data_IF_455600652144
#
_entry.id   IF_455600652144
#
_cell.length_a   1.000
_cell.length_b   1.000
_cell.length_c   1.000
_cell.angle_alpha   90.00
_cell.angle_beta   90.00
_cell.angle_gamma   90.00
#
_symmetry.space_group_name_H-M   'P 1'
#
loop_
_entity.id
_entity.type
_entity.pdbx_description
1 polymer ?
#
# COMPACT_ATOMS: atom_id res chain seq x y z
N UNK A 1 -22.38 -3.90 14.93
CA UNK A 1 -20.88 -3.79 14.88
C UNK A 1 -20.42 -3.90 13.19
N UNK A 2 -19.51 -2.91 12.64
CA UNK A 2 -19.05 -2.81 11.50
C UNK A 2 -18.36 -4.08 10.94
N UNK A 3 -19.23 -4.98 9.67
CA UNK A 3 -17.97 -5.55 9.23
C UNK A 3 -16.81 -4.81 8.69
N UNK A 4 -15.75 -5.26 9.38
CA UNK A 4 -14.07 -4.30 8.92
C UNK A 4 -14.10 -5.39 7.61
N UNK A 5 -14.29 -4.39 6.75
CA UNK A 5 -13.52 -4.57 4.93
C UNK A 5 -12.51 -4.81 5.51
N UNK A 6 -11.74 -6.27 4.74
CA UNK A 6 -10.57 -7.04 5.13
C UNK A 6 -9.59 -6.15 4.37
N UNK A 7 -9.59 -5.09 3.96
CA UNK A 7 -8.39 -4.31 3.78
C UNK A 7 -7.16 -4.04 4.67
N UNK A 8 -6.10 -4.31 4.52
CA UNK A 8 -5.02 -4.02 5.31
C UNK A 8 -4.42 -2.58 4.89
N UNK A 9 -4.44 -2.35 5.85
CA UNK A 9 -3.17 -0.68 5.54
C UNK A 9 -1.58 -1.28 5.49
N UNK A 10 -1.29 -0.84 4.84
CA UNK A 10 0.29 -1.17 4.24
C UNK A 10 1.28 -0.21 3.71
N UNK A 11 2.30 0.24 4.03
CA UNK A 11 2.98 0.78 3.62
C UNK A 11 3.39 0.19 2.48
N UNK A 12 3.66 1.07 0.96
CA UNK A 12 4.78 0.83 0.04
C UNK A 12 5.62 1.73 -0.45
N UNK A 13 6.84 0.60 -0.91
CA UNK A 13 8.16 2.10 -1.46
C UNK A 13 7.81 2.27 -3.11
N UNK A 14 8.09 3.20 -3.66
CA UNK A 14 8.36 2.82 -5.18
C UNK A 14 9.67 2.36 -5.66
N UNK A 15 9.77 1.56 -6.14
CA UNK A 15 11.12 1.13 -6.63
C UNK A 15 12.24 1.84 -7.74
N UNK A 16 11.34 3.22 -8.50
CA UNK A 16 11.67 3.88 -8.77
C UNK A 16 12.17 5.03 -8.69
N UNK A 17 11.10 5.88 -7.90
CA UNK A 17 11.88 7.13 -7.36
C UNK A 17 12.17 6.84 -5.37
N UNK A 18 11.87 5.60 -5.04
CA UNK A 18 11.96 5.07 -3.06
C UNK A 18 11.06 5.62 -2.63
N UNK A 19 10.10 6.18 -3.31
CA UNK A 19 8.70 6.93 -2.55
C UNK A 19 7.93 6.22 -1.79
N UNK A 20 8.16 6.71 -0.45
CA UNK A 20 7.17 5.75 0.29
C UNK A 20 5.65 6.25 0.57
N UNK A 21 4.79 5.31 0.02
CA UNK A 21 3.36 5.94 -0.40
C UNK A 21 2.42 4.76 1.08
N UNK A 22 1.39 4.98 0.88
CA UNK A 22 0.30 4.03 2.08
C UNK A 22 -0.43 3.41 0.76
N UNK A 23 -0.52 2.34 1.07
CA UNK A 23 -1.69 1.22 0.37
C UNK A 23 -2.13 0.92 0.83
N UNK A 24 -3.73 0.26 0.34
CA UNK A 24 -4.74 -0.73 0.97
C UNK A 24 -4.12 -2.16 0.28
N UNK A 25 -4.15 -2.99 1.15
CA UNK A 25 -4.42 -4.73 0.83
C UNK A 25 -5.30 -5.05 0.58
N UNK A 26 -6.04 -5.39 -0.09
CA UNK A 26 -7.68 -6.04 0.02
C UNK A 26 -6.93 -7.67 0.13
N UNK A 27 -8.26 -8.68 0.60
CA UNK A 27 -8.12 -10.01 1.20
C UNK A 27 -7.34 -10.80 -0.79
N UNK A 28 -7.83 -10.11 -1.80
CA UNK A 28 -7.50 -10.66 -2.90
C UNK A 28 -6.38 -10.77 -3.14
N UNK A 29 -5.38 -9.80 -2.66
CA UNK A 29 -3.98 -9.43 -2.81
C UNK A 29 -4.08 -8.10 -3.95
N UNK A 30 -5.17 -7.22 -4.15
CA UNK A 30 -5.12 -6.10 -4.54
C UNK A 30 -4.51 -5.08 -4.04
N UNK A 31 -4.02 -4.00 -4.85
CA UNK A 31 -3.26 -3.47 -3.87
C UNK A 31 -3.67 -1.83 -4.45
N UNK A 32 -4.22 -0.95 -3.73
CA UNK A 32 -4.48 0.40 -3.88
C UNK A 32 -3.92 1.34 -3.63
N UNK A 33 -3.64 2.27 -3.59
CA UNK A 33 -2.97 3.54 -3.45
C UNK A 33 -3.74 4.10 -2.33
N UNK A 34 -3.45 4.80 -1.01
CA UNK A 34 -4.39 6.02 -0.11
C UNK A 34 -4.19 6.35 -0.44
N UNK A 35 -5.43 7.40 -1.19
CA UNK A 35 -5.28 8.81 -1.84
C UNK A 35 -5.53 8.86 -3.36
N UNK A 36 -4.18 9.93 -3.49
CA UNK A 36 -4.54 10.18 -4.83
C UNK A 36 -3.99 9.07 -6.23
N UNK A 37 -4.42 9.17 -6.90
CA UNK A 37 -4.05 7.95 -8.37
C UNK A 37 -3.00 7.80 -8.54
N UNK A 38 -2.00 9.41 -8.23
CA UNK A 38 -0.85 9.05 -8.79
C UNK A 38 -0.12 9.63 -7.70
N UNK A 39 0.36 8.81 -6.21
CA UNK A 39 1.05 8.24 -5.23
C UNK A 39 2.52 8.74 -5.16
N UNK A 40 3.09 9.13 -6.43
CA UNK A 40 4.35 8.87 -7.05
C UNK A 40 4.12 10.17 -8.25
N UNK A 41 5.41 10.53 -8.61
CA UNK A 41 5.34 11.24 -9.94
C UNK A 41 5.74 10.46 -11.36
N UNK A 42 6.18 9.34 -11.05
CA UNK A 42 6.40 7.76 -11.96
C UNK A 42 5.53 7.72 -12.89
N UNK A 43 5.68 7.72 -14.32
CA UNK A 43 4.45 7.20 -15.55
C UNK A 43 4.05 5.55 -14.94
N UNK A 44 5.28 4.90 -14.41
CA UNK A 44 4.88 3.43 -14.47
C UNK A 44 5.24 3.14 -12.77
N UNK A 45 4.92 3.50 -12.04
CA UNK A 45 5.45 3.08 -10.39
C UNK A 45 5.15 1.72 -10.12
N UNK A 46 6.17 0.92 -9.65
CA UNK A 46 6.20 -0.52 -9.40
C UNK A 46 6.29 -0.01 -7.49
N UNK A 47 5.21 -0.56 -6.94
CA UNK A 47 5.41 -0.82 -5.82
C UNK A 47 5.33 -1.81 -5.01
N UNK A 48 6.49 -1.92 -3.82
CA UNK A 48 7.07 -2.81 -3.29
C UNK A 48 6.56 -3.04 -1.56
N UNK A 49 5.65 -3.64 -1.22
CA UNK A 49 5.07 -3.90 0.05
C UNK A 49 6.50 -3.76 1.05
N UNK A 50 6.27 -2.63 2.04
CA UNK A 50 7.13 -2.81 3.17
C UNK A 50 6.27 -3.46 3.69
N UNK A 51 6.51 -4.55 4.24
CA UNK A 51 5.86 -5.57 4.99
C UNK A 51 5.20 -4.77 6.19
N UNK A 52 3.99 -4.34 6.88
CA UNK A 52 3.73 -4.02 7.83
C UNK A 52 3.58 -5.22 8.79
N UNK A 53 5.24 -5.45 9.14
CA UNK A 53 4.97 -6.46 10.39
C UNK A 53 3.78 -6.17 11.79
N UNK A 54 2.57 -6.42 11.68
CA UNK A 54 1.67 -6.11 12.94
C UNK A 54 1.75 -7.07 14.37
N UNK A 55 3.23 -7.53 14.52
CA UNK A 55 3.49 -8.12 15.28
C UNK A 55 5.41 -8.08 15.92
N UNK A 56 5.63 -6.83 16.07
CA UNK A 56 6.73 -6.45 16.94
C UNK A 56 6.09 -7.18 18.56
N UNK A 57 6.56 -8.08 18.85
CA UNK A 57 6.83 -8.89 19.73
C UNK A 57 6.78 -8.76 21.14
#
# INVERSE_FOLDING_TARGET
MAESEERAKSAAVCENCDEIVTVWIWPDGDIQPIGDSNPCSCVDPEFRILNADPRST
#
